data_IF_923549618272
#
_entry.id   IF_923549618272
#
_cell.length_a   1.000
_cell.length_b   1.000
_cell.length_c   1.000
_cell.angle_alpha   90.00
_cell.angle_beta   90.00
_cell.angle_gamma   90.00
#
_symmetry.space_group_name_H-M   'P 1'
#
loop_
_entity.id
_entity.type
_entity.pdbx_description
1 polymer ?
#
# COMPACT_ATOMS: atom_id res chain seq x y z
N UNK A 1 25.26 -35.78 3.41
CA UNK A 1 24.27 -35.09 3.50
C UNK A 1 24.29 -33.80 2.40
N UNK A 2 23.57 -34.15 1.50
CA UNK A 2 24.47 -33.14 0.27
C UNK A 2 23.25 -32.34 0.83
N UNK A 3 24.29 -30.72 0.62
CA UNK A 3 23.35 -29.58 0.58
C UNK A 3 23.13 -29.42 -0.95
N UNK A 4 21.71 -29.51 -0.59
CA UNK A 4 20.51 -29.22 -2.22
C UNK A 4 21.06 -27.63 -2.24
N UNK A 5 22.45 -27.00 -3.18
CA UNK A 5 22.48 -25.97 -3.74
C UNK A 5 22.36 -25.92 -4.59
N UNK A 6 21.30 -26.33 -6.06
CA UNK A 6 20.41 -26.18 -6.90
C UNK A 6 20.22 -24.90 -7.07
N UNK A 7 21.17 -23.54 -7.46
CA UNK A 7 21.04 -22.28 -7.80
C UNK A 7 20.15 -22.14 -8.65
N UNK A 8 19.35 -21.07 -8.46
CA UNK A 8 18.54 -20.66 -9.47
C UNK A 8 19.36 -20.90 -10.76
N UNK A 9 18.15 -20.95 -11.73
CA UNK A 9 18.65 -21.46 -13.00
C UNK A 9 18.97 -19.40 -13.73
N UNK A 10 19.20 -19.51 -14.84
CA UNK A 10 19.54 -17.90 -15.43
C UNK A 10 18.20 -17.53 -15.93
N UNK A 11 17.32 -18.32 -15.88
CA UNK A 11 15.83 -17.54 -16.46
C UNK A 11 15.45 -17.30 -15.59
N UNK A 12 15.48 -18.07 -13.94
CA UNK A 12 14.78 -17.61 -13.20
C UNK A 12 15.56 -16.22 -12.20
N UNK A 13 16.75 -16.28 -12.36
CA UNK A 13 18.02 -15.36 -12.02
C UNK A 13 16.79 -14.01 -13.03
N UNK A 14 17.02 -13.74 -14.14
CA UNK A 14 16.51 -13.00 -15.28
C UNK A 14 15.11 -12.39 -15.10
N UNK A 15 14.03 -13.51 -14.08
CA UNK A 15 13.03 -13.29 -14.05
C UNK A 15 12.63 -12.28 -12.70
N UNK A 16 13.37 -12.85 -11.79
CA UNK A 16 13.47 -12.13 -10.20
C UNK A 16 14.50 -10.88 -10.31
N UNK A 17 15.06 -10.53 -11.22
CA UNK A 17 15.33 -9.37 -11.55
C UNK A 17 14.83 -8.48 -11.97
N UNK A 18 14.27 -9.31 -13.13
CA UNK A 18 13.25 -7.86 -13.69
C UNK A 18 11.33 -7.57 -12.77
N UNK A 19 11.59 -8.92 -12.20
CA UNK A 19 10.79 -8.68 -10.66
C UNK A 19 10.97 -7.06 -9.58
N UNK A 20 12.19 -7.32 -9.46
CA UNK A 20 12.77 -6.58 -8.43
C UNK A 20 12.89 -5.36 -9.00
N UNK A 21 13.48 -5.19 -10.38
CA UNK A 21 13.39 -3.60 -11.12
C UNK A 21 12.00 -3.28 -11.59
N UNK A 22 11.27 -4.42 -11.04
CA UNK A 22 9.41 -3.34 -11.30
C UNK A 22 9.36 -2.80 -10.18
N UNK A 23 9.82 -3.23 -9.27
CA UNK A 23 9.15 -3.21 -8.01
C UNK A 23 9.97 -1.80 -7.55
N UNK A 24 11.17 -1.62 -7.63
CA UNK A 24 12.03 -0.47 -7.06
C UNK A 24 11.58 0.74 -8.08
N UNK A 25 11.45 0.43 -9.06
CA UNK A 25 10.53 2.05 -10.33
C UNK A 25 9.47 2.05 -9.16
N UNK A 26 8.92 1.56 -9.08
CA UNK A 26 7.46 1.56 -8.91
C UNK A 26 7.28 2.07 -7.16
N UNK A 27 8.37 1.96 -6.15
CA UNK A 27 9.08 2.59 -4.84
C UNK A 27 9.39 3.64 -5.29
N UNK A 28 10.26 4.27 -6.72
CA UNK A 28 11.10 5.24 -6.68
C UNK A 28 9.62 6.57 -6.94
N UNK A 29 8.80 6.15 -7.57
CA UNK A 29 7.83 6.91 -8.44
C UNK A 29 6.89 7.28 -7.23
N UNK A 30 6.80 6.30 -6.05
CA UNK A 30 6.20 7.13 -5.12
C UNK A 30 6.75 7.95 -4.13
N UNK A 31 7.85 7.61 -3.91
CA UNK A 31 8.84 8.66 -3.22
C UNK A 31 8.89 9.88 -3.91
N UNK A 32 8.81 9.74 -5.06
CA UNK A 32 8.80 10.98 -5.69
C UNK A 32 7.83 11.76 -5.84
N UNK A 33 6.25 11.39 -5.88
CA UNK A 33 5.27 12.28 -5.76
C UNK A 33 5.40 12.39 -4.41
N UNK A 34 5.39 11.63 -2.84
CA UNK A 34 5.31 12.10 -1.39
C UNK A 34 6.60 13.59 -1.51
N UNK A 35 7.65 13.02 -2.04
CA UNK A 35 8.86 14.14 -2.18
C UNK A 35 8.43 15.58 -2.64
N UNK A 36 7.89 15.10 -3.85
CA UNK A 36 6.62 16.67 -4.29
C UNK A 36 6.09 17.02 -3.66
N UNK A 37 5.02 16.42 -2.92
CA UNK A 37 3.86 16.35 -2.18
C UNK A 37 4.22 17.21 -1.09
N UNK A 38 5.10 16.72 -0.78
CA UNK A 38 6.24 17.31 0.85
C UNK A 38 6.77 19.12 0.70
N UNK A 39 7.14 19.10 -0.73
CA UNK A 39 8.00 20.13 -0.73
C UNK A 39 6.74 21.30 -1.25
N UNK A 40 5.38 21.26 -1.83
CA UNK A 40 4.35 21.78 -1.95
C UNK A 40 3.86 22.70 -0.51
N UNK A 41 3.66 21.59 0.47
CA UNK A 41 3.01 22.05 1.63
C UNK A 41 3.96 22.81 2.58
N UNK A 42 5.57 22.66 2.08
CA UNK A 42 6.86 22.95 2.31
C UNK A 42 6.34 25.10 2.69
N UNK A 43 6.31 24.75 0.40
CA UNK A 43 5.82 25.96 0.04
C UNK A 43 4.54 26.67 0.45
N UNK A 44 3.75 26.36 0.62
CA UNK A 44 2.46 26.77 1.21
C UNK A 44 2.46 27.41 2.44
N UNK A 45 3.59 26.33 3.29
CA UNK A 45 3.58 26.97 4.57
C UNK A 45 4.21 28.49 4.48
N UNK A 46 5.34 28.12 3.98
CA UNK A 46 6.63 29.56 3.92
C UNK A 46 5.63 30.36 3.86
N UNK A 47 5.10 30.19 2.60
CA UNK A 47 4.41 31.85 2.07
C UNK A 47 3.10 32.10 2.58
N UNK A 48 2.83 31.46 3.92
CA UNK A 48 1.43 31.80 4.63
C UNK A 48 2.76 32.47 5.52
N UNK A 49 3.35 32.04 6.22
CA UNK A 49 4.32 32.82 7.33
C UNK A 49 4.54 33.98 6.74
N UNK A 50 5.05 34.43 5.37
CA UNK A 50 5.56 35.37 4.88
C UNK A 50 4.65 36.31 4.89
N UNK A 51 3.09 35.85 4.67
CA UNK A 51 2.06 37.18 4.35
C UNK A 51 1.86 36.98 5.58
N UNK A 52 1.76 36.50 6.62
CA UNK A 52 1.20 37.18 8.08
C UNK A 52 2.15 38.03 8.53
N UNK A 53 3.56 37.64 8.48
CA UNK A 53 4.60 38.66 8.85
C UNK A 53 4.85 39.92 8.28
N UNK A 54 3.57 40.40 6.67
CA UNK A 54 3.70 41.32 6.24
C UNK A 54 2.45 42.19 6.43
N UNK A 55 1.53 41.34 7.06
CA UNK A 55 -0.26 42.30 6.96
C UNK A 55 -0.16 42.60 8.31
N UNK A 56 -0.17 42.19 9.97
CA UNK A 56 0.01 42.80 11.34
C UNK A 56 0.83 41.14 12.05
N UNK A 57 1.74 41.42 12.67
CA UNK A 57 2.22 40.39 13.49
C UNK A 57 1.41 39.85 14.87
N UNK A 58 0.22 41.05 15.05
CA UNK A 58 -0.52 40.57 16.15
C UNK A 58 -2.17 39.50 15.40
N UNK A 59 -2.06 39.05 14.34
CA UNK A 59 -3.09 38.51 13.25
C UNK A 59 -2.38 37.05 13.29
N UNK A 60 -3.01 36.28 14.07
CA UNK A 60 -2.70 35.04 14.13
C UNK A 60 -4.45 33.97 13.66
N UNK A 61 -4.51 34.61 12.53
CA UNK A 61 -5.97 34.28 11.80
C UNK A 61 -6.24 33.53 10.98
N UNK A 62 -5.03 33.48 9.87
CA UNK A 62 -4.84 33.10 8.84
C UNK A 62 -3.89 31.77 8.31
N UNK A 63 -4.38 30.92 9.03
CA UNK A 63 -4.23 29.44 8.73
C UNK A 63 -4.88 28.96 7.94
N UNK A 64 -6.30 29.68 7.68
CA UNK A 64 -7.25 29.18 6.49
C UNK A 64 -6.76 29.23 5.27
N UNK A 65 -5.61 30.18 4.82
CA UNK A 65 -4.73 29.34 3.32
C UNK A 65 -4.91 27.99 3.25
N UNK A 66 -4.55 27.33 4.32
CA UNK A 66 -3.81 26.01 4.54
C UNK A 66 -5.07 25.23 4.54
N UNK A 67 -6.36 25.33 4.84
CA UNK A 67 -7.40 24.46 5.21
C UNK A 67 -8.15 23.82 4.05
N UNK A 68 -7.58 24.07 2.85
CA UNK A 68 -8.09 23.39 1.40
C UNK A 68 -6.45 22.87 0.23
N UNK A 69 -5.61 22.40 1.28
CA UNK A 69 -4.63 21.75 0.61
C UNK A 69 -4.97 20.16 0.80
N UNK A 70 -5.16 19.52 -0.21
CA UNK A 70 -5.38 18.21 -0.55
C UNK A 70 -3.65 17.62 -0.50
N UNK A 71 -3.32 16.00 -0.13
CA UNK A 71 -2.75 15.66 -0.01
C UNK A 71 -2.86 13.95 -1.05
N UNK A 72 -3.10 14.04 -1.75
CA UNK A 72 -3.40 12.93 -2.82
C UNK A 72 -2.36 11.59 -2.40
N UNK A 73 -0.68 12.34 -2.74
CA UNK A 73 0.49 11.73 -2.51
C UNK A 73 -0.04 10.77 -1.42
N UNK A 74 -0.64 11.25 -0.40
CA UNK A 74 -0.20 11.00 1.30
C UNK A 74 -1.61 9.91 0.88
N UNK A 75 -2.58 10.28 0.56
CA UNK A 75 -3.78 9.15 0.56
C UNK A 75 -3.83 8.13 -0.09
N UNK A 76 -3.37 7.80 -1.00
CA UNK A 76 -2.75 7.04 -1.98
C UNK A 76 -2.15 6.25 -1.23
N UNK A 77 -1.14 6.46 -0.36
CA UNK A 77 0.15 5.92 0.24
C UNK A 77 -0.67 5.15 1.16
N UNK A 78 -1.31 6.03 2.13
CA UNK A 78 -2.26 5.26 3.31
C UNK A 78 -3.35 4.24 2.58
N UNK A 79 -3.99 4.43 1.42
CA UNK A 79 -4.58 3.22 0.95
C UNK A 79 -4.18 2.01 0.76
N UNK A 80 -3.04 2.24 0.22
CA UNK A 80 -2.47 0.98 -0.12
C UNK A 80 -1.95 0.50 1.13
N UNK A 81 -1.47 1.30 2.23
CA UNK A 81 -0.68 0.32 3.58
C UNK A 81 -2.00 -0.08 4.06
N UNK A 82 -3.47 0.52 3.84
CA UNK A 82 -4.13 -0.06 4.41
C UNK A 82 -5.08 -1.64 4.04
N UNK A 83 -4.56 -1.72 2.94
CA UNK A 83 -4.45 -2.43 1.60
C UNK A 83 -4.14 -3.49 2.16
N UNK A 84 -2.74 -3.28 2.26
CA UNK A 84 -1.49 -4.61 2.40
C UNK A 84 -1.90 -4.96 3.60
N UNK A 85 -2.48 -3.85 5.08
CA UNK A 85 -2.87 -5.01 5.99
C UNK A 85 -3.65 -6.06 5.96
N UNK A 86 -4.73 -5.62 4.97
CA UNK A 86 -5.91 -6.75 4.48
C UNK A 86 -5.51 -7.75 3.61
N UNK A 87 -4.05 -7.48 3.26
CA UNK A 87 -3.86 -8.35 2.57
C UNK A 87 -3.03 -9.72 3.56
N UNK A 88 -2.51 -9.22 4.39
CA UNK A 88 -1.85 -10.22 5.56
C UNK A 88 -2.90 -11.16 6.57
N UNK A 89 -4.32 -10.25 6.36
CA UNK A 89 -5.41 -10.89 6.92
C UNK A 89 -5.65 -11.83 5.82
N UNK A 90 -5.82 -11.85 4.48
CA UNK A 90 -5.94 -13.36 3.63
C UNK A 90 -4.38 -14.15 3.44
N UNK A 91 -3.33 -14.04 3.54
CA UNK A 91 -2.52 -14.68 3.81
C UNK A 91 -2.63 -15.61 5.03
N UNK A 92 -3.17 -14.80 6.23
CA UNK A 92 -3.62 -15.60 7.37
C UNK A 92 -4.06 -16.73 6.91
N UNK A 93 -5.39 -16.46 6.34
CA UNK A 93 -5.82 -17.52 6.13
C UNK A 93 -5.61 -18.34 4.59
N UNK A 94 -5.15 -18.10 4.02
CA UNK A 94 -4.16 -18.81 2.96
C UNK A 94 -3.15 -20.25 3.72
N UNK A 95 -2.76 -19.49 4.86
CA UNK A 95 -1.96 -20.67 5.29
C UNK A 95 -2.91 -21.43 6.51
N UNK A 96 -4.01 -21.26 6.83
CA UNK A 96 -4.84 -21.89 7.59
C UNK A 96 -5.44 -23.20 6.25
N UNK A 97 -5.60 -22.98 5.20
CA UNK A 97 -6.40 -23.18 4.22
C UNK A 97 -5.37 -24.32 3.64
N UNK A 98 -4.45 -23.71 3.65
CA UNK A 98 -3.01 -24.52 3.05
C UNK A 98 -2.88 -26.09 4.00
N UNK A 99 -3.55 -25.65 5.44
CA UNK A 99 -3.00 -26.68 6.22
C UNK A 99 -4.03 -27.87 6.91
N UNK A 100 -5.27 -27.93 5.95
CA UNK A 100 -6.29 -28.30 6.11
C UNK A 100 -5.64 -28.92 5.30
N UNK A 101 -6.36 -30.16 5.63
CA UNK A 101 -6.25 -32.08 4.92
C UNK A 101 -7.20 -31.80 3.63
N UNK A 102 -6.17 -31.41 2.60
CA UNK A 102 -7.50 -31.50 1.24
C UNK A 102 -7.22 -32.76 0.29
N UNK A 103 -8.80 -33.43 0.06
CA UNK A 103 -8.72 -34.79 -0.64
C UNK A 103 -9.90 -34.21 -1.41
N UNK A 104 -10.50 -35.05 -2.47
CA UNK A 104 -11.56 -34.59 -3.09
C UNK A 104 -12.68 -34.96 -2.91
N UNK A 105 -12.72 -35.39 -1.84
CA UNK A 105 -14.52 -35.60 -0.76
C UNK A 105 -14.46 -34.70 0.46
N UNK A 106 -13.55 -33.88 0.32
CA UNK A 106 -13.54 -32.67 1.63
C UNK A 106 -13.73 -31.19 0.72
N UNK A 107 -13.05 -31.33 -0.28
CA UNK A 107 -12.51 -29.88 -0.73
C UNK A 107 -13.63 -28.83 -1.31
N UNK A 108 -14.59 -29.51 -1.06
CA UNK A 108 -16.22 -28.37 -0.78
C UNK A 108 -16.88 -28.61 0.57
N UNK A 109 -16.07 -28.94 1.31
CA UNK A 109 -16.45 -28.63 3.04
C UNK A 109 -16.81 -27.16 3.48
N UNK A 110 -17.69 -27.43 4.85
CA UNK A 110 -17.88 -26.45 4.53
C UNK A 110 -16.55 -24.63 5.48
N UNK A 111 -15.64 -25.68 5.57
CA UNK A 111 -14.45 -24.98 6.13
C UNK A 111 -13.60 -24.60 4.84
N UNK A 112 -13.55 -25.45 3.81
CA UNK A 112 -12.51 -25.47 2.98
C UNK A 112 -13.66 -23.94 1.96
N UNK A 113 -14.43 -23.80 2.00
CA UNK A 113 -15.31 -23.01 1.30
C UNK A 113 -15.49 -21.79 1.90
N UNK A 114 -15.34 -21.33 3.02
CA UNK A 114 -15.75 -20.05 4.05
C UNK A 114 -13.77 -20.22 4.03
N UNK A 115 -13.14 -20.14 4.04
CA UNK A 115 -11.72 -20.16 4.22
C UNK A 115 -11.54 -19.28 2.58
N UNK A 116 -11.66 -20.01 1.41
CA UNK A 116 -11.75 -19.40 0.14
C UNK A 116 -12.39 -18.50 -0.23
N UNK A 117 -13.92 -18.24 0.55
CA UNK A 117 -14.88 -17.12 0.52
C UNK A 117 -13.97 -15.92 1.11
N UNK A 118 -12.89 -15.70 2.22
CA UNK A 118 -12.96 -14.91 3.43
C UNK A 118 -11.09 -14.43 2.45
N UNK A 119 -10.70 -15.21 1.87
CA UNK A 119 -9.93 -14.86 1.06
C UNK A 119 -10.27 -14.18 -0.01
N UNK A 120 -11.02 -14.40 -0.58
CA UNK A 120 -11.99 -13.90 -1.83
C UNK A 120 -12.12 -12.22 -1.82
N UNK A 121 -12.93 -12.35 -0.37
CA UNK A 121 -13.88 -10.50 -0.27
C UNK A 121 -12.48 -10.21 0.52
N UNK A 122 -11.44 -10.90 1.26
CA UNK A 122 -10.38 -9.72 1.73
C UNK A 122 -9.10 -9.56 0.16
N UNK A 123 -9.36 -10.33 -0.30
CA UNK A 123 -8.45 -9.81 -1.68
C UNK A 123 -9.35 -8.31 -2.51
N UNK A 124 -10.01 -8.72 -2.91
CA UNK A 124 -11.27 -7.67 -3.34
C UNK A 124 -11.23 -6.28 -2.17
N UNK A 125 -11.39 -6.97 -0.98
CA UNK A 125 -11.77 -5.51 -0.39
C UNK A 125 -10.44 -4.56 -0.25
N UNK A 126 -9.38 -5.26 -0.02
CA UNK A 126 -7.84 -4.86 -0.52
C UNK A 126 -7.58 -4.07 -1.90
N UNK A 127 -8.01 -4.59 -3.26
CA UNK A 127 -7.87 -3.91 -4.29
C UNK A 127 -9.04 -2.60 -4.35
N UNK A 128 -10.09 -2.78 -4.09
CA UNK A 128 -10.88 -1.72 -3.44
C UNK A 128 -10.48 -0.26 -2.85
N UNK A 129 -9.50 -0.52 -1.80
CA UNK A 129 -8.58 0.53 -0.44
C UNK A 129 -7.44 0.92 -1.71
N UNK A 130 -6.92 0.20 -2.67
CA UNK A 130 -6.49 0.76 -3.30
C UNK A 130 -6.36 1.81 -4.41
N UNK A 131 -7.82 2.08 -5.07
CA UNK A 131 -8.82 2.74 -5.47
C UNK A 131 -9.54 3.91 -5.24
N UNK A 132 -9.45 3.80 -3.74
CA UNK A 132 -9.81 5.15 -2.74
C UNK A 132 -11.07 4.83 -2.42
N UNK A 133 -11.68 3.76 -2.41
CA UNK A 133 -12.85 3.57 -2.30
C UNK A 133 -13.15 4.23 -0.90
N UNK A 134 -14.10 4.72 -0.20
CA UNK A 134 -14.59 5.07 1.10
C UNK A 134 -15.03 3.62 1.58
N UNK A 135 -14.49 3.47 2.86
CA UNK A 135 -15.26 2.68 3.94
C UNK A 135 -17.07 2.98 4.40
#
# INVERSE_FOLDING_TARGET
>A
MKANTDGLTMNQLTERNAEHVATIAALEARYAALAAENAGLKAAIDSTIGWQQSTDPVNVESVRMLVDIETPATDAFLAEVRAQGVEMFADKYRAQLTALPTTPENIFDAAHVSLRYQIFDADEFAAQLRKGASL
#
